data_IF_470127801342
#
_entry.id   IF_470127801342
#
_cell.length_a   1.000
_cell.length_b   1.000
_cell.length_c   1.000
_cell.angle_alpha   90.00
_cell.angle_beta   90.00
_cell.angle_gamma   90.00
#
_symmetry.space_group_name_H-M   'P 1'
#
loop_
_entity.id
_entity.type
_entity.pdbx_description
1 polymer ?
#
# COMPACT_ATOMS: atom_id res chain seq x y z
N UNK A 1 11.51 -11.61 18.27
CA UNK A 1 11.68 -10.02 17.54
C UNK A 1 11.77 -8.62 18.34
N UNK A 2 12.79 -7.87 18.57
CA UNK A 2 12.36 -6.76 19.66
C UNK A 2 12.42 -5.42 19.35
N UNK A 3 11.35 -4.80 19.40
CA UNK A 3 10.80 -3.88 18.78
C UNK A 3 10.19 -3.07 20.15
N UNK A 4 10.78 -1.34 19.19
CA UNK A 4 10.79 -0.21 20.44
C UNK A 4 9.04 0.16 20.12
N UNK A 5 8.36 0.16 19.54
CA UNK A 5 6.92 0.48 18.94
C UNK A 5 5.92 -0.59 18.54
N UNK A 6 5.45 -1.30 19.79
CA UNK A 6 4.93 -2.24 20.12
C UNK A 6 3.62 -2.15 18.44
N UNK A 7 2.96 -1.07 18.80
CA UNK A 7 1.66 -0.47 18.19
C UNK A 7 1.95 -0.64 16.11
N UNK A 8 3.23 -0.91 16.24
CA UNK A 8 3.42 -1.50 14.35
C UNK A 8 3.59 -2.70 14.30
N UNK A 9 3.08 -3.65 15.26
CA UNK A 9 2.72 -5.19 14.87
C UNK A 9 1.26 -5.05 15.25
N UNK A 10 0.93 -5.14 13.68
CA UNK A 10 -0.98 -4.94 13.85
C UNK A 10 -1.16 -6.29 13.56
N UNK A 11 -2.23 -6.85 13.66
CA UNK A 11 -3.36 -8.18 13.40
C UNK A 11 -4.47 -8.24 12.44
N UNK A 12 -4.65 -7.08 11.83
CA UNK A 12 -5.90 -6.26 11.66
C UNK A 12 -5.67 -6.13 10.55
N UNK A 13 -6.58 -5.87 9.67
CA UNK A 13 -7.04 -5.56 8.22
C UNK A 13 -6.92 -3.73 8.26
N UNK A 14 -6.83 -3.06 8.30
CA UNK A 14 -7.09 -1.83 7.52
C UNK A 14 -7.65 -1.06 6.57
N UNK A 15 -8.81 -0.68 6.56
CA UNK A 15 -10.29 -0.71 5.82
C UNK A 15 -10.52 0.85 6.22
N UNK A 16 -10.76 1.94 5.06
CA UNK A 16 -11.25 3.33 5.81
C UNK A 16 -10.33 3.87 6.91
N UNK A 17 -9.41 3.87 7.17
CA UNK A 17 -8.47 4.37 8.36
C UNK A 17 -8.85 3.75 10.04
N UNK A 18 -9.26 2.32 9.59
CA UNK A 18 -9.42 1.40 10.68
C UNK A 18 -9.18 0.15 10.43
N UNK A 19 -8.53 -0.19 12.15
CA UNK A 19 -8.09 -1.95 11.95
C UNK A 19 -9.24 -2.49 12.37
N UNK A 20 -9.55 -3.53 11.38
CA UNK A 20 -11.04 -4.71 11.22
C UNK A 20 -10.57 -5.63 11.04
N UNK A 21 -11.10 -6.46 12.05
CA UNK A 21 -10.98 -8.14 12.04
C UNK A 21 -12.23 -8.90 11.15
N UNK A 22 -11.51 -10.13 10.73
CA UNK A 22 -12.59 -10.02 9.40
C UNK A 22 -13.78 -10.52 10.07
N UNK A 23 -15.02 -10.17 9.32
CA UNK A 23 -16.29 -10.15 9.83
C UNK A 23 -16.91 -11.81 9.97
N UNK A 24 -16.39 -13.32 10.34
CA UNK A 24 -16.16 -14.68 10.45
C UNK A 24 -15.37 -14.94 11.58
N UNK A 25 -14.53 -13.97 11.96
CA UNK A 25 -13.81 -13.95 12.68
C UNK A 25 -12.64 -14.66 12.67
N UNK A 26 -12.44 -15.36 11.55
CA UNK A 26 -11.48 -16.10 11.25
C UNK A 26 -9.87 -15.59 11.04
N UNK A 27 -9.29 -16.21 11.51
CA UNK A 27 -7.87 -15.61 11.31
C UNK A 27 -6.88 -16.33 11.08
N UNK A 28 -5.31 -16.56 10.31
CA UNK A 28 -4.36 -17.34 10.22
C UNK A 28 -3.08 -16.78 10.67
N UNK A 29 -2.48 -17.90 10.74
CA UNK A 29 -1.04 -17.65 11.39
C UNK A 29 -0.26 -17.35 10.62
N UNK A 30 0.73 -16.09 10.96
CA UNK A 30 2.45 -15.71 10.50
C UNK A 30 2.91 -16.15 11.02
N UNK A 31 3.87 -17.28 10.57
CA UNK A 31 5.39 -17.63 11.67
C UNK A 31 6.46 -17.54 11.03
N UNK A 32 7.40 -17.47 11.88
CA UNK A 32 8.66 -17.19 11.52
C UNK A 32 9.14 -18.54 10.61
N UNK A 33 9.86 -18.28 9.31
CA UNK A 33 10.18 -19.19 9.19
C UNK A 33 11.21 -20.20 9.17
N UNK A 34 12.18 -19.48 10.65
CA UNK A 34 13.37 -19.99 11.28
C UNK A 34 12.78 -20.89 12.10
N UNK A 35 12.11 -20.98 12.87
CA UNK A 35 11.89 -21.78 14.06
C UNK A 35 10.55 -21.97 14.12
N UNK A 36 9.25 -21.83 12.97
CA UNK A 36 8.06 -22.09 12.94
C UNK A 36 7.45 -21.44 13.87
N UNK A 37 7.81 -20.75 15.25
CA UNK A 37 6.88 -20.12 16.65
C UNK A 37 5.99 -18.90 15.43
N UNK A 38 4.61 -18.95 15.80
CA UNK A 38 3.62 -18.40 15.73
C UNK A 38 3.91 -16.99 16.30
N UNK A 39 4.38 -15.36 15.00
CA UNK A 39 4.49 -14.63 15.87
C UNK A 39 3.46 -13.61 15.70
N UNK A 40 2.17 -13.99 15.34
CA UNK A 40 0.78 -13.16 14.98
C UNK A 40 -0.63 -14.40 14.43
N UNK A 41 -1.81 -14.05 14.54
CA UNK A 41 -2.40 -14.37 14.35
C UNK A 41 -3.93 -13.26 13.68
N UNK A 42 -3.19 -13.14 12.12
CA UNK A 42 -3.99 -12.38 11.38
C UNK A 42 -5.40 -12.20 10.92
N UNK A 43 -6.31 -11.49 10.93
CA UNK A 43 -7.22 -11.65 10.56
C UNK A 43 -7.64 -12.16 8.51
N UNK A 44 -8.24 -13.38 8.52
CA UNK A 44 -8.87 -14.10 7.72
C UNK A 44 -9.86 -12.87 6.45
N UNK A 45 -9.41 -11.99 6.05
CA UNK A 45 -10.51 -10.86 4.76
C UNK A 45 -10.72 -12.29 3.56
N UNK A 46 -12.04 -11.94 3.00
CA UNK A 46 -12.62 -12.78 2.39
C UNK A 46 -13.14 -11.34 1.21
N UNK A 47 -14.49 -11.66 0.15
CA UNK A 47 -14.88 -11.21 -0.58
C UNK A 47 -15.85 -10.00 0.58
N UNK A 48 -16.43 -9.99 1.09
CA UNK A 48 -17.23 -8.80 1.74
C UNK A 48 -16.08 -7.38 1.79
N UNK A 49 -15.41 -7.90 2.99
CA UNK A 49 -14.35 -6.70 3.56
C UNK A 49 -13.54 -6.30 2.11
N UNK A 50 -12.73 -7.07 1.36
CA UNK A 50 -11.90 -6.74 0.07
C UNK A 50 -13.28 -5.62 -0.56
N UNK A 51 -14.52 -5.64 -0.81
CA UNK A 51 -15.55 -5.36 -1.61
C UNK A 51 -15.74 -3.70 -0.49
N UNK A 52 -15.99 -3.80 0.72
CA UNK A 52 -15.87 -2.53 1.97
C UNK A 52 -14.38 -1.24 1.56
N UNK A 53 -13.10 -2.39 1.43
CA UNK A 53 -12.12 -1.76 1.19
C UNK A 53 -11.90 -0.92 -0.04
N UNK A 54 -12.65 -1.82 -1.71
CA UNK A 54 -12.90 -1.29 -2.67
C UNK A 54 -13.83 0.22 -2.48
N UNK A 55 -15.00 0.36 -1.70
CA UNK A 55 -16.14 1.13 -1.62
C UNK A 55 -15.25 2.38 -0.62
N UNK A 56 -14.22 2.48 0.70
CA UNK A 56 -13.68 3.34 0.98
C UNK A 56 -12.61 3.82 0.09
N UNK A 57 -12.09 3.18 -0.85
CA UNK A 57 -10.86 3.65 -1.64
C UNK A 57 -11.98 4.26 -2.50
N UNK A 58 -12.40 3.98 -3.01
CA UNK A 58 -14.00 4.60 -3.93
C UNK A 58 -14.34 6.14 -3.56
N UNK A 59 -14.98 6.04 -2.56
CA UNK A 59 -15.02 7.41 -1.50
C UNK A 59 -14.05 8.53 -1.60
N UNK A 60 -12.77 7.61 -0.84
CA UNK A 60 -11.69 8.63 -0.62
C UNK A 60 -11.52 9.56 -1.95
N UNK A 61 -11.21 8.62 -3.20
CA UNK A 61 -10.92 9.07 -4.45
C UNK A 61 -10.99 10.51 -4.95
N UNK A 62 -12.30 11.16 -4.36
CA UNK A 62 -12.57 12.23 -5.21
C UNK A 62 -12.00 13.60 -3.90
N UNK A 63 -11.71 13.54 -2.74
CA UNK A 63 -11.06 14.43 -2.09
C UNK A 63 -9.54 14.13 -2.40
N UNK A 64 -9.14 13.12 -3.02
CA UNK A 64 -7.73 12.79 -2.59
C UNK A 64 -6.72 13.44 -4.10
N UNK A 65 -8.09 13.12 -5.20
CA UNK A 65 -7.73 13.58 -6.35
C UNK A 65 -7.77 14.88 -6.68
N UNK A 66 -8.34 15.22 -5.69
CA UNK A 66 -8.66 16.88 -5.61
C UNK A 66 -7.57 17.60 -5.21
N UNK A 67 -7.04 17.07 -4.11
CA UNK A 67 -5.55 17.74 -3.54
C UNK A 67 -4.59 18.24 -4.67
N UNK A 68 -4.01 19.42 -4.26
CA UNK A 68 -3.01 19.62 -5.41
C UNK A 68 -1.73 18.49 -4.85
N UNK A 69 -0.84 18.61 -6.26
CA UNK A 69 0.50 17.75 -6.29
C UNK A 69 1.26 18.01 -4.89
N UNK A 70 1.27 19.15 -4.05
CA UNK A 70 2.45 19.66 -3.44
C UNK A 70 1.51 19.04 -2.11
N UNK A 71 0.24 19.31 -1.71
CA UNK A 71 -0.14 18.21 -0.54
C UNK A 71 -0.16 16.77 -0.64
N UNK A 72 -0.23 15.97 -1.61
CA UNK A 72 -0.27 14.77 -1.98
C UNK A 72 1.40 14.61 -1.88
N UNK A 73 2.51 15.29 -2.38
CA UNK A 73 3.82 15.49 -2.06
C UNK A 73 4.74 15.48 -0.55
N UNK A 74 3.71 16.31 0.02
CA UNK A 74 3.75 16.13 1.48
C UNK A 74 3.28 15.49 2.37
N UNK A 75 2.70 14.73 2.46
CA UNK A 75 2.36 13.96 2.47
C UNK A 75 2.68 12.77 2.37
N UNK A 76 3.31 12.39 1.46
CA UNK A 76 4.00 11.19 1.15
C UNK A 76 5.27 11.12 1.85
N UNK A 77 6.64 12.67 1.93
CA UNK A 77 7.43 12.59 2.20
C UNK A 77 7.64 12.52 3.49
N UNK A 78 6.45 13.31 4.22
CA UNK A 78 6.04 12.86 6.08
C UNK A 78 6.15 10.83 6.17
N UNK A 79 5.50 10.49 5.11
CA UNK A 79 5.22 9.08 5.10
C UNK A 79 6.92 8.40 5.37
N UNK A 80 7.46 9.07 3.90
CA UNK A 80 8.69 8.37 4.22
C UNK A 80 9.97 8.45 5.52
N UNK A 81 9.57 10.05 5.99
CA UNK A 81 10.13 10.40 7.03
C UNK A 81 9.96 9.33 8.32
N UNK A 82 8.56 8.65 8.26
CA UNK A 82 8.21 8.17 9.73
C UNK A 82 8.46 6.57 9.31
N UNK A 83 8.84 6.35 7.75
CA UNK A 83 9.52 4.69 7.95
C UNK A 83 10.96 4.88 8.30
N UNK A 84 11.25 5.91 8.03
CA UNK A 84 13.02 5.84 7.92
C UNK A 84 13.17 6.37 9.62
N UNK A 85 12.69 7.03 10.59
CA UNK A 85 12.92 7.01 11.59
C UNK A 85 12.42 5.48 12.29
N UNK A 86 11.63 4.41 11.71
CA UNK A 86 10.95 3.34 12.15
C UNK A 86 11.81 2.14 11.94
N UNK A 87 13.04 2.46 10.92
CA UNK A 87 13.34 1.40 9.97
C UNK A 87 13.85 0.33 10.99
N UNK A 88 14.46 0.10 12.02
CA UNK A 88 14.65 -0.99 12.88
C UNK A 88 13.79 -1.46 13.56
N UNK A 89 12.53 -1.14 13.47
CA UNK A 89 11.18 -1.72 14.05
C UNK A 89 10.48 -2.40 12.76
N UNK A 90 10.50 -2.19 11.60
CA UNK A 90 10.21 -2.36 10.62
C UNK A 90 11.17 -3.70 9.90
N UNK A 91 12.30 -3.77 10.21
CA UNK A 91 13.39 -5.03 10.03
C UNK A 91 13.53 -5.70 10.44
N UNK A 92 13.08 -5.21 12.03
CA UNK A 92 12.70 -6.58 12.43
C UNK A 92 11.63 -7.52 12.40
N UNK A 93 10.33 -6.66 12.17
CA UNK A 93 9.23 -7.62 11.90
C UNK A 93 9.34 -8.11 10.16
N UNK A 94 10.14 -7.48 9.39
CA UNK A 94 10.51 -8.06 8.24
C UNK A 94 11.27 -9.48 8.44
N UNK A 95 12.02 -9.39 9.19
CA UNK A 95 13.27 -10.60 9.46
C UNK A 95 12.30 -11.84 9.97
N UNK A 96 11.19 -11.46 11.01
CA UNK A 96 10.50 -12.28 11.88
C UNK A 96 9.49 -13.06 10.91
N UNK A 97 8.58 -12.16 10.30
CA UNK A 97 7.69 -12.93 9.19
C UNK A 97 8.80 -13.47 7.30
N UNK A 98 9.42 -13.11 7.33
CA UNK A 98 10.23 -13.25 5.70
C UNK A 98 11.41 -14.15 6.35
N UNK A 99 12.35 -13.83 6.81
CA UNK A 99 13.56 -14.87 7.55
C UNK A 99 14.50 -14.65 6.62
N UNK A 100 14.67 -13.36 5.92
CA UNK A 100 16.13 -12.78 5.89
C UNK A 100 16.76 -11.91 6.76
N UNK A 101 18.10 -11.69 6.53
CA UNK A 101 18.55 -11.61 7.29
C UNK A 101 18.42 -10.16 7.95
N UNK A 102 18.35 -9.39 9.27
CA UNK A 102 18.22 -8.30 9.43
C UNK A 102 18.82 -6.84 8.74
N UNK A 103 19.75 -7.47 8.21
CA UNK A 103 20.98 -6.79 7.60
C UNK A 103 20.55 -6.20 6.16
N UNK A 104 19.73 -7.47 5.52
CA UNK A 104 19.03 -7.05 4.31
C UNK A 104 17.58 -6.84 4.05
N UNK A 105 17.16 -6.66 5.91
CA UNK A 105 15.80 -6.29 6.04
C UNK A 105 15.87 -4.83 6.16
N UNK A 106 16.91 -4.40 6.86
CA UNK A 106 17.17 -2.64 6.91
C UNK A 106 16.88 -1.92 5.69
N UNK A 107 18.20 -2.97 4.58
CA UNK A 107 18.05 -2.05 2.92
C UNK A 107 17.19 -2.19 2.67
N UNK A 108 16.21 -3.61 2.96
CA UNK A 108 15.13 -3.53 1.67
C UNK A 108 13.79 -2.31 2.40
N UNK A 109 13.95 -2.13 4.00
CA UNK A 109 12.95 -0.43 4.17
C UNK A 109 14.04 0.31 3.86
N UNK A 110 14.90 0.79 3.79
CA UNK A 110 15.45 1.76 2.89
C UNK A 110 14.86 2.05 1.36
N UNK A 111 15.52 0.91 0.61
CA UNK A 111 15.24 0.48 -0.60
C UNK A 111 13.15 0.91 -0.70
N UNK A 112 12.81 0.24 -0.31
CA UNK A 112 11.26 0.85 -0.17
C UNK A 112 10.78 2.37 0.09
N UNK A 113 11.00 2.80 1.33
CA UNK A 113 11.48 4.22 1.63
C UNK A 113 11.56 4.85 0.46
N UNK A 114 12.72 4.85 -0.17
CA UNK A 114 13.43 5.82 -1.91
C UNK A 114 12.23 5.56 -2.67
N UNK A 115 11.26 4.76 -2.71
CA UNK A 115 10.18 4.49 -3.56
C UNK A 115 9.44 5.99 -3.29
N UNK A 116 8.81 5.89 -1.70
CA UNK A 116 7.98 6.82 -1.27
C UNK A 116 8.88 7.95 -1.45
N UNK A 117 10.16 8.16 -1.03
CA UNK A 117 10.83 10.04 -1.17
C UNK A 117 10.44 10.34 -2.78
N UNK A 118 10.94 9.09 -3.78
CA UNK A 118 11.00 9.57 -5.14
C UNK A 118 9.62 10.15 -5.61
N UNK A 119 8.56 9.75 -5.24
CA UNK A 119 7.65 9.61 -6.19
C UNK A 119 6.69 10.77 -5.14
N UNK A 120 7.13 10.82 -3.94
CA UNK A 120 6.66 12.62 -3.23
C UNK A 120 7.46 13.61 -4.12
N UNK A 121 8.34 13.60 -4.64
CA UNK A 121 9.12 14.37 -5.87
C UNK A 121 8.20 14.97 -6.95
N UNK A 122 8.28 13.43 -8.17
CA UNK A 122 8.03 13.11 -8.84
C UNK A 122 5.95 13.63 -8.79
N UNK A 123 5.40 14.05 -7.60
CA UNK A 123 4.47 14.22 -7.92
C UNK A 123 3.99 15.48 -8.46
N UNK A 124 4.64 16.13 -8.02
CA UNK A 124 4.83 17.51 -8.56
C UNK A 124 5.20 17.72 -10.20
N UNK A 125 5.50 16.44 -10.77
CA UNK A 125 6.21 16.77 -12.34
C UNK A 125 5.35 15.64 -13.16
N UNK A 126 3.70 15.90 -12.98
CA UNK A 126 2.84 15.03 -13.35
C UNK A 126 2.46 16.04 -14.54
N UNK A 127 3.23 16.69 -15.21
CA UNK A 127 3.06 17.33 -16.44
C UNK A 127 1.74 16.80 -17.55
N UNK A 128 1.57 18.11 -18.30
CA UNK A 128 0.63 17.83 -19.54
C UNK A 128 1.34 17.93 -20.93
N UNK A 129 0.90 17.94 -21.82
CA UNK A 129 1.14 18.02 -23.51
C UNK A 129 0.43 19.11 -23.80
N UNK A 130 1.46 20.14 -24.49
CA UNK A 130 0.69 21.12 -25.57
C UNK A 130 1.17 20.74 -27.25
N UNK A 131 -0.09 20.25 -27.83
CA UNK A 131 -0.17 19.86 -28.94
C UNK A 131 0.32 21.12 -30.19
N UNK A 132 0.94 20.63 -31.10
CA UNK A 132 0.66 21.88 -32.45
C UNK A 132 -0.76 21.52 -33.01
N UNK A 133 -0.87 22.84 -32.87
CA UNK A 133 -2.85 23.02 -33.30
C UNK A 133 -2.80 22.12 -34.93
N UNK A 134 -3.74 21.36 -35.50
CA UNK A 134 -4.21 21.54 -37.10
C UNK A 134 -4.63 22.46 -37.57
N UNK A 135 -4.63 23.71 -37.19
CA UNK A 135 -5.53 24.79 -37.49
C UNK A 135 -5.36 26.67 -36.82
N UNK A 136 -5.03 27.53 -37.23
CA UNK A 136 -4.69 28.34 -36.61
C UNK A 136 -5.93 28.96 -35.36
N UNK A 137 -6.78 28.77 -35.54
CA UNK A 137 -7.79 28.79 -34.23
C UNK A 137 -8.42 27.49 -33.19
N UNK A 138 -7.44 26.60 -32.97
CA UNK A 138 -7.18 25.66 -32.54
C UNK A 138 -6.33 25.35 -31.32
N UNK A 139 -6.20 25.39 -30.38
CA UNK A 139 -5.35 24.88 -28.81
C UNK A 139 -5.36 23.62 -28.40
N UNK A 140 -4.55 22.52 -28.30
CA UNK A 140 -4.49 21.15 -27.72
C UNK A 140 -3.92 20.94 -27.12
N UNK A 141 -4.59 20.95 -25.63
CA UNK A 141 -3.88 20.46 -24.56
C UNK A 141 -4.75 19.15 -23.72
N UNK A 142 -3.36 18.40 -23.54
CA UNK A 142 -3.39 17.14 -22.94
C UNK A 142 -3.16 17.18 -21.33
N UNK A 143 -4.03 16.99 -20.82
CA UNK A 143 -3.82 16.62 -19.13
C UNK A 143 -3.78 15.30 -18.72
N UNK A 144 -3.27 14.92 -17.33
CA UNK A 144 -2.88 13.37 -17.02
C UNK A 144 -3.85 14.21 -15.77
N UNK A 145 -4.81 12.52 -15.76
CA UNK A 145 -5.67 12.55 -14.50
C UNK A 145 -5.48 10.70 -13.91
N UNK A 146 -5.74 10.84 -12.60
CA UNK A 146 -5.74 9.83 -11.95
C UNK A 146 -6.67 8.78 -12.37
N UNK A 147 -6.49 7.64 -12.78
CA UNK A 147 -7.52 6.53 -13.11
C UNK A 147 -8.53 5.91 -12.23
N UNK A 148 -8.36 6.57 -11.09
CA UNK A 148 -8.84 5.81 -9.69
C UNK A 148 -8.56 5.24 -8.57
N UNK A 149 -9.14 3.73 -8.69
CA UNK A 149 -9.28 2.98 -7.31
C UNK A 149 -8.14 1.84 -8.13
N UNK A 150 -6.80 1.98 -7.44
CA UNK A 150 -5.79 1.07 -8.06
C UNK A 150 -5.83 -0.53 -6.97
N UNK A 151 -5.74 -1.64 -7.38
CA UNK A 151 -5.50 -2.98 -6.60
C UNK A 151 -3.69 -3.12 -6.84
N UNK A 152 -3.17 -3.21 -6.17
CA UNK A 152 -2.20 -3.87 -5.30
C UNK A 152 -2.07 -5.24 -5.03
N UNK A 153 -1.00 -5.84 -5.69
CA UNK A 153 -0.99 -7.43 -5.15
C UNK A 153 0.23 -7.73 -5.41
N UNK A 154 1.17 -8.20 -4.02
CA UNK A 154 2.43 -8.43 -3.69
C UNK A 154 2.59 -9.54 -3.32
N UNK A 155 4.25 -9.85 -3.61
CA UNK A 155 4.26 -11.66 -3.00
C UNK A 155 5.40 -11.18 -1.96
N UNK A 156 5.63 -12.25 -1.56
CA UNK A 156 6.58 -12.44 0.24
C UNK A 156 8.23 -12.16 -0.35
N UNK A 157 8.70 -12.13 -1.07
CA UNK A 157 10.61 -12.48 -0.93
C UNK A 157 10.71 -10.60 -0.75
N UNK A 158 10.04 -9.32 -1.10
CA UNK A 158 10.08 -7.94 -0.82
C UNK A 158 8.88 -7.25 -0.70
N UNK A 159 8.57 -8.03 1.12
CA UNK A 159 7.06 -7.40 1.28
C UNK A 159 6.86 -5.94 1.39
N UNK A 160 8.30 -5.31 2.10
CA UNK A 160 7.75 -3.63 1.91
C UNK A 160 8.22 -3.39 0.80
N UNK A 161 9.06 -3.26 -0.19
CA UNK A 161 9.90 -2.60 -1.51
C UNK A 161 8.89 -2.93 -2.48
N UNK A 162 7.96 -3.89 -2.69
CA UNK A 162 7.04 -4.80 -3.68
C UNK A 162 5.66 -4.02 -3.46
N UNK A 163 5.37 -3.12 -1.98
CA UNK A 163 4.54 -2.39 -1.56
C UNK A 163 4.33 -1.23 -2.48
N UNK A 164 5.60 -0.43 -1.69
CA UNK A 164 5.94 0.66 -1.43
C UNK A 164 5.79 1.17 -3.05
N UNK A 165 6.61 0.37 -3.76
CA UNK A 165 6.69 1.17 -5.69
C UNK A 165 5.51 1.05 -6.08
N UNK A 166 4.49 0.44 -5.78
CA UNK A 166 3.02 0.51 -6.20
C UNK A 166 2.13 1.08 -5.61
N UNK A 167 2.13 1.76 -4.65
CA UNK A 167 1.51 2.45 -3.90
C UNK A 167 1.87 4.23 -4.12
N UNK A 168 3.30 4.40 -3.49
CA UNK A 168 3.91 5.75 -3.98
C UNK A 168 3.76 6.06 -5.37
N UNK A 169 3.52 5.94 -6.19
CA UNK A 169 3.31 6.31 -7.69
C UNK A 169 1.86 6.38 -7.67
N UNK A 170 0.55 5.39 -7.12
CA UNK A 170 -0.37 5.75 -7.63
C UNK A 170 -0.98 6.90 -6.10
N UNK A 171 -0.44 6.97 -5.37
CA UNK A 171 -0.80 8.05 -4.60
C UNK A 171 -0.58 9.17 -5.12
N UNK A 172 0.98 9.35 -5.60
CA UNK A 172 1.59 10.85 -6.21
C UNK A 172 0.18 11.48 -7.15
N UNK A 173 0.13 10.18 -8.40
CA UNK A 173 -0.93 10.31 -9.19
C UNK A 173 -2.27 10.77 -9.04
N UNK A 174 -2.66 10.66 -7.70
CA UNK A 174 -3.72 11.34 -7.16
C UNK A 174 -4.96 10.09 -7.12
N UNK A 175 -4.59 8.70 -7.31
CA UNK A 175 -5.38 7.06 -7.13
C UNK A 175 -5.19 6.96 -5.56
N UNK A 176 -6.28 5.99 -5.50
CA UNK A 176 -6.51 5.63 -4.12
C UNK A 176 -6.17 4.21 -4.10
N UNK A 177 -5.65 3.12 -3.32
CA UNK A 177 -4.84 1.65 -3.30
C UNK A 177 -5.54 1.16 -2.43
N UNK A 178 -6.43 -0.46 -3.13
CA UNK A 178 -6.41 -1.63 -2.10
C UNK A 178 -5.54 -2.43 -2.34
N UNK A 179 -4.64 -3.13 -1.29
CA UNK A 179 -3.68 -3.76 -1.50
C UNK A 179 -3.66 -5.06 -0.46
N UNK A 180 -3.32 -6.07 -1.46
CA UNK A 180 -3.14 -7.31 -0.74
C UNK A 180 -1.82 -7.75 -0.68
N UNK A 181 -1.17 -7.63 0.30
CA UNK A 181 0.37 -8.44 0.61
C UNK A 181 -0.25 -10.00 0.26
N UNK A 182 1.22 -10.99 0.17
CA UNK A 182 1.06 -12.14 0.68
C UNK A 182 0.95 -12.79 2.02
N UNK A 183 0.20 -13.97 2.34
CA UNK A 183 -0.53 -14.08 3.66
C UNK A 183 0.72 -14.79 4.04
N UNK A 184 1.87 -14.99 3.43
CA UNK A 184 3.12 -15.11 4.49
C UNK A 184 4.05 -14.32 5.16
N UNK A 185 3.48 -13.08 4.57
CA UNK A 185 4.18 -12.28 4.96
C UNK A 185 3.16 -10.82 4.54
N UNK A 186 2.15 -10.31 5.97
CA UNK A 186 1.58 -9.23 6.22
C UNK A 186 1.94 -8.14 6.59
N UNK A 187 2.41 -8.76 7.95
CA UNK A 187 2.64 -7.65 8.84
C UNK A 187 3.76 -6.43 8.72
N UNK A 188 4.61 -6.74 7.68
CA UNK A 188 5.39 -5.51 7.13
C UNK A 188 4.43 -4.55 6.56
N UNK A 189 3.53 -5.01 5.51
CA UNK A 189 2.11 -4.14 5.31
C UNK A 189 1.20 -3.43 5.97
N UNK A 190 1.29 -4.23 7.21
CA UNK A 190 0.10 -3.67 8.08
C UNK A 190 1.13 -2.70 9.03
N UNK A 191 2.29 -2.89 9.11
CA UNK A 191 2.90 -1.74 9.87
C UNK A 191 3.05 -0.30 9.12
N UNK A 192 3.30 -0.32 7.85
CA UNK A 192 3.42 0.46 6.82
C UNK A 192 2.10 1.31 6.83
N UNK A 193 0.45 0.57 6.95
CA UNK A 193 -0.55 1.22 7.21
C UNK A 193 -0.34 1.86 8.30
N UNK A 194 0.15 1.74 9.13
CA UNK A 194 0.22 2.44 10.81
C UNK A 194 0.73 3.79 10.37
N UNK A 195 2.14 3.68 9.62
CA UNK A 195 2.96 4.48 9.91
C UNK A 195 2.24 5.78 8.42
N UNK A 196 1.53 5.38 7.43
CA UNK A 196 0.39 6.14 6.37
C UNK A 196 -0.48 6.92 7.56
N UNK A 197 -0.98 6.09 8.28
CA UNK A 197 -2.09 6.77 9.36
C UNK A 197 -1.22 8.04 9.88
N UNK A 198 -0.43 7.92 10.71
CA UNK A 198 0.36 8.72 11.26
C UNK A 198 1.23 10.14 10.25
N UNK A 199 0.98 9.76 9.17
CA UNK A 199 1.92 10.47 8.25
C UNK A 199 0.75 11.35 7.94
N UNK A 200 -0.90 10.92 8.31
CA UNK A 200 -1.76 12.11 7.86
C UNK A 200 -2.58 11.78 6.74
N UNK A 201 -2.20 10.50 6.26
CA UNK A 201 -3.15 9.73 4.64
C UNK A 201 -4.21 9.87 4.86
N UNK A 202 -5.48 10.39 4.21
CA UNK A 202 -6.88 9.99 4.58
C UNK A 202 -7.48 9.20 4.91
N UNK A 203 -8.25 8.50 5.54
CA UNK A 203 -9.12 7.31 5.41
C UNK A 203 -9.54 6.72 4.46
N UNK A 204 -9.47 5.93 3.56
CA UNK A 204 -9.75 5.09 2.73
C UNK A 204 -9.15 5.48 1.45
N UNK A 205 -7.98 6.06 1.56
CA UNK A 205 -6.60 6.71 0.88
C UNK A 205 -5.87 5.22 -0.05
N UNK A 206 -5.63 4.91 1.19
CA UNK A 206 -5.21 3.54 1.38
C UNK A 206 -5.41 2.37 2.56
N UNK A 207 -5.94 0.97 1.85
CA UNK A 207 -6.61 -0.13 2.38
C UNK A 207 -5.72 -1.24 2.02
N UNK A 208 -5.44 -2.04 3.29
CA UNK A 208 -4.18 -2.94 3.19
C UNK A 208 -5.26 -4.30 3.95
N UNK A 209 -5.32 -5.54 3.21
CA UNK A 209 -6.20 -6.31 4.01
C UNK A 209 -5.47 -7.72 3.02
N UNK A 210 -5.15 -8.93 4.25
CA UNK A 210 -4.85 -10.07 4.31
C UNK A 210 -5.81 -11.18 3.86
N UNK A 211 -5.93 -12.51 3.68
CA UNK A 211 -6.24 -13.77 3.66
C UNK A 211 -6.92 -14.50 2.71
N UNK A 212 -7.79 -14.86 2.90
CA UNK A 212 -8.42 -15.79 1.44
C UNK A 212 -7.80 -15.55 -0.19
N UNK A 213 -6.64 -16.03 -0.60
CA UNK A 213 -6.14 -15.46 -1.83
C UNK A 213 -6.77 -15.33 -2.71
N UNK A 214 -7.87 -16.41 -2.85
CA UNK A 214 -8.96 -16.33 -4.10
C UNK A 214 -10.29 -15.85 -4.13
N UNK A 215 -10.70 -15.07 -2.91
CA UNK A 215 -11.48 -14.46 -3.07
C UNK A 215 -11.26 -12.86 -2.94
N UNK A 216 -10.73 -12.06 -2.59
CA UNK A 216 -9.68 -11.23 -2.29
C UNK A 216 -9.10 -11.13 -4.01
N UNK A 217 -8.36 -11.73 -4.54
CA UNK A 217 -7.79 -11.94 -5.90
C UNK A 217 -9.22 -11.87 -6.62
N UNK A 218 -10.46 -12.14 -6.65
CA UNK A 218 -11.48 -12.49 -7.30
C UNK A 218 -12.26 -11.44 -7.28
N UNK A 219 -12.55 -10.45 -6.27
CA UNK A 219 -13.29 -9.46 -6.05
C UNK A 219 -12.27 -8.45 -6.24
N UNK A 220 -11.00 -8.33 -6.42
CA UNK A 220 -10.28 -7.64 -6.70
C UNK A 220 -9.85 -6.99 -8.41
N UNK A 221 -10.23 -8.29 -8.96
CA UNK A 221 -10.00 -8.56 -10.36
C UNK A 221 -11.55 -8.21 -11.17
N UNK A 222 -12.29 -8.39 -10.48
CA UNK A 222 -13.89 -8.30 -11.34
C UNK A 222 -14.90 -6.84 -10.83
N UNK A 223 -14.30 -6.68 -9.66
CA UNK A 223 -14.71 -5.22 -9.67
C UNK A 223 -14.31 -3.81 -10.57
N UNK A 224 -15.64 -3.48 -10.92
CA UNK A 224 -15.41 -2.55 -12.23
C UNK A 224 -15.48 -1.17 -11.32
N UNK A 225 -15.12 -0.99 -10.46
CA UNK A 225 -14.73 0.39 -9.66
C UNK A 225 -13.18 0.42 -9.58
N UNK A 226 -12.17 -0.95 -9.25
CA UNK A 226 -11.22 -0.57 -9.46
C UNK A 226 -10.76 -0.98 -11.22
N UNK A 227 -9.94 0.32 -11.60
CA UNK A 227 -9.23 0.83 -12.84
C UNK A 227 -8.23 0.28 -13.29
N UNK A 228 -7.14 -0.28 -12.33
CA UNK A 228 -6.11 -0.96 -12.83
C UNK A 228 -5.61 -1.84 -11.49
N UNK A 229 -4.96 -2.83 -11.78
CA UNK A 229 -4.19 -4.02 -10.87
C UNK A 229 -2.77 -3.74 -11.19
N UNK A 230 -2.21 -3.88 -10.30
CA UNK A 230 -1.10 -4.05 -10.06
C UNK A 230 0.09 -4.53 -9.81
N UNK A 231 0.31 -6.12 -10.32
CA UNK A 231 0.50 -7.30 -9.72
C UNK A 231 1.98 -7.73 -9.97
N UNK A 232 2.84 -8.19 -8.89
CA UNK A 232 4.20 -8.31 -9.01
C UNK A 232 4.37 -9.90 -8.32
N UNK A 233 4.40 -10.56 -9.12
CA UNK A 233 4.57 -12.04 -8.62
C UNK A 233 5.90 -12.78 -9.34
N UNK A 234 6.38 -13.82 -8.29
CA UNK A 234 7.36 -14.53 -8.83
C UNK A 234 6.31 -16.12 -9.91
N UNK A 235 6.80 -15.82 -10.98
CA UNK A 235 6.79 -16.85 -11.69
C UNK A 235 6.18 -18.61 -11.37
N UNK A 236 5.12 -19.18 -11.40
CA UNK A 236 4.89 -20.44 -10.87
C UNK A 236 5.14 -21.09 -12.30
#
# INVERSE_FOLDING_TARGET
MNINDASLLRDKAYINGQWVSADNGETFSVCNPANGEVIAEVAKCRTDETRRAIKAAEKAQAAWRNKSAKERASLLHQWFVLMMANQEDLAQILTAEQGKPLAEARGEIAYGANYIEWFSEEAKRIYGDTIPEPSKDKRLICIKQPVGVVACITPWNFPNAMLTRKIAPALAAGCTVVCKPANATPLSALAFAELADRAGIPAGVINILAGQTSDIGAELTANPTVRKLTLSLIHI
#
